data_IF_391597996091
#
_entry.id   IF_391597996091
#
_cell.length_a   1.000
_cell.length_b   1.000
_cell.length_c   1.000
_cell.angle_alpha   90.00
_cell.angle_beta   90.00
_cell.angle_gamma   90.00
#
_symmetry.space_group_name_H-M   'P 1'
#
loop_
_entity.id
_entity.type
_entity.pdbx_description
1 polymer ?
#
# COMPACT_ATOMS: atom_id res chain seq x y z
N UNK A 1 -11.44 22.80 33.94
CA UNK A 1 -11.76 21.81 33.14
C UNK A 1 -10.56 21.35 32.40
N UNK A 2 -9.44 21.19 32.22
CA UNK A 2 -8.36 21.36 31.56
C UNK A 2 -8.34 20.08 30.54
N UNK A 3 -8.14 20.36 28.91
CA UNK A 3 -8.50 18.73 28.80
C UNK A 3 -6.94 18.08 28.10
N UNK A 4 -6.07 17.72 28.99
CA UNK A 4 -5.29 17.26 28.87
C UNK A 4 -4.87 16.82 27.27
N UNK A 5 -4.13 17.66 26.50
CA UNK A 5 -3.98 17.40 24.88
C UNK A 5 -2.53 16.35 25.42
N UNK A 6 -3.05 15.17 25.90
CA UNK A 6 -1.84 14.09 25.85
C UNK A 6 -1.15 13.96 24.45
N UNK A 7 0.02 14.45 23.94
CA UNK A 7 0.70 14.34 22.35
C UNK A 7 0.56 13.14 22.07
N UNK A 8 -0.29 12.28 21.15
CA UNK A 8 0.12 10.97 20.87
C UNK A 8 1.80 11.31 19.73
N UNK A 9 2.81 10.45 20.79
CA UNK A 9 3.65 10.45 20.18
C UNK A 9 3.63 8.63 20.08
N UNK A 10 3.87 7.92 19.29
CA UNK A 10 4.72 6.49 18.98
C UNK A 10 5.99 6.57 18.61
N UNK A 11 7.02 5.64 19.45
CA UNK A 11 8.07 5.53 19.19
C UNK A 11 7.98 4.69 17.99
N UNK A 12 8.88 4.45 17.29
CA UNK A 12 8.79 3.39 15.51
C UNK A 12 10.26 3.64 15.47
N UNK A 13 10.58 2.39 15.23
CA UNK A 13 12.10 1.76 14.50
C UNK A 13 12.80 2.70 13.00
N UNK A 14 14.02 2.69 13.27
CA UNK A 14 14.15 4.42 11.99
C UNK A 14 14.13 3.37 10.68
N UNK A 15 14.22 1.82 10.45
CA UNK A 15 13.76 1.23 9.48
C UNK A 15 12.46 1.42 9.27
N UNK A 16 11.50 1.91 9.70
CA UNK A 16 9.94 1.99 9.44
C UNK A 16 10.05 3.59 9.18
N UNK A 17 11.03 4.50 9.45
CA UNK A 17 11.09 5.77 8.94
C UNK A 17 11.46 5.79 7.92
N UNK A 18 10.79 6.89 6.63
CA UNK A 18 10.92 7.07 4.84
C UNK A 18 10.33 8.57 4.63
N UNK A 19 10.87 8.88 3.79
CA UNK A 19 10.55 10.34 3.62
C UNK A 19 9.07 9.67 2.71
N UNK A 20 8.30 11.49 2.57
CA UNK A 20 7.40 11.05 1.93
C UNK A 20 7.74 10.96 0.57
N UNK A 21 6.72 10.12 -0.17
CA UNK A 21 6.89 9.25 -1.75
C UNK A 21 6.57 10.44 -2.82
N UNK A 22 7.63 10.40 -3.70
CA UNK A 22 7.20 11.17 -5.08
C UNK A 22 5.26 11.16 -5.41
N UNK A 23 4.83 11.98 -6.05
CA UNK A 23 3.74 12.03 -6.40
C UNK A 23 3.56 11.62 -7.47
N UNK A 24 3.03 10.68 -8.32
CA UNK A 24 2.26 9.97 -9.17
C UNK A 24 1.36 10.34 -9.72
N UNK A 25 1.10 11.34 -10.64
CA UNK A 25 -0.06 11.76 -11.79
C UNK A 25 -0.75 9.89 -12.13
N UNK A 26 -1.44 9.11 -11.93
CA UNK A 26 -1.31 7.99 -12.77
C UNK A 26 -2.55 8.31 -13.38
N UNK A 27 -2.40 8.69 -14.72
CA UNK A 27 -3.47 9.63 -15.98
C UNK A 27 -4.21 7.97 -16.60
N UNK A 28 -3.75 7.12 -16.93
CA UNK A 28 -4.48 6.21 -17.07
C UNK A 28 -4.75 4.94 -16.36
N UNK A 29 -5.84 4.17 -16.57
CA UNK A 29 -6.42 3.16 -15.88
C UNK A 29 -5.99 2.17 -15.28
N UNK A 30 -6.13 1.92 -14.29
CA UNK A 30 -5.41 0.92 -13.29
C UNK A 30 -5.59 -0.53 -14.41
N UNK A 31 -4.35 -1.40 -14.27
CA UNK A 31 -5.00 -2.66 -14.70
C UNK A 31 -5.14 -3.58 -13.72
N UNK A 32 -5.90 -4.92 -13.87
CA UNK A 32 -5.96 -6.26 -13.09
C UNK A 32 -4.54 -6.33 -12.86
N UNK A 33 -4.25 -7.01 -11.62
CA UNK A 33 -2.93 -7.66 -11.18
C UNK A 33 -2.02 -6.61 -10.84
N UNK A 34 -2.48 -5.57 -11.02
CA UNK A 34 -1.40 -3.97 -10.77
C UNK A 34 -1.28 -3.93 -8.99
N UNK A 35 -0.29 -3.58 -8.44
CA UNK A 35 -0.09 -2.75 -6.72
C UNK A 35 -0.16 -1.87 -6.90
N UNK A 36 -1.00 -1.70 -5.89
CA UNK A 36 -1.43 -0.24 -5.71
C UNK A 36 -1.43 0.01 -4.25
N UNK A 37 -1.06 1.25 -3.71
CA UNK A 37 -1.94 1.98 -2.24
C UNK A 37 -2.89 2.47 -2.36
N UNK A 38 -4.00 2.33 -1.57
CA UNK A 38 -4.97 2.30 -1.52
C UNK A 38 -4.98 3.43 -0.27
N UNK A 39 -6.03 4.52 -0.07
CA UNK A 39 -6.38 5.54 0.81
C UNK A 39 -7.44 5.21 1.41
N UNK A 40 -7.12 4.57 2.94
CA UNK A 40 -8.55 4.27 3.80
C UNK A 40 -8.06 3.97 5.01
N UNK A 41 -8.95 4.23 5.98
CA UNK A 41 -9.14 4.91 7.18
C UNK A 41 -7.33 5.47 7.68
N UNK A 42 -7.24 6.51 6.93
CA UNK A 42 -6.25 7.63 7.12
C UNK A 42 -5.31 7.51 6.97
N UNK A 43 -5.30 6.47 6.42
CA UNK A 43 -3.67 6.27 5.10
C UNK A 43 -3.70 5.31 4.48
N UNK A 44 -2.82 4.71 4.08
CA UNK A 44 -2.13 3.91 2.65
C UNK A 44 -2.51 2.16 2.92
N UNK A 45 -2.91 1.69 2.16
CA UNK A 45 -3.05 0.37 2.50
C UNK A 45 -2.22 -0.16 1.05
N UNK A 46 -1.37 -1.20 1.08
CA UNK A 46 -0.96 -2.12 -0.04
C UNK A 46 -2.03 -3.29 -0.42
N UNK A 47 -2.76 -3.10 -1.69
CA UNK A 47 -3.38 -3.86 -2.10
C UNK A 47 -3.11 -4.02 -3.66
N UNK A 48 -4.53 -4.84 -4.40
CA UNK A 48 -3.74 -5.72 -5.81
C UNK A 48 -5.15 -5.52 -6.48
N UNK A 49 -5.24 -4.48 -7.67
CA UNK A 49 -6.51 -4.58 -8.16
C UNK A 49 -6.76 -6.00 -9.29
N UNK A 50 -7.93 -6.59 -8.12
CA UNK A 50 -8.19 -7.91 -8.56
C UNK A 50 -9.46 -7.77 -9.94
N UNK A 51 -10.04 -6.52 -9.75
CA UNK A 51 -11.19 -6.26 -11.28
C UNK A 51 -11.22 -4.34 -11.32
N UNK A 52 -11.11 -4.48 -12.50
CA UNK A 52 -11.30 -2.73 -13.24
C UNK A 52 -13.03 -2.59 -13.60
N UNK A 53 -13.58 -1.95 -13.10
CA UNK A 53 -14.94 -1.31 -13.45
C UNK A 53 -15.18 -0.44 -13.99
N UNK A 54 -15.97 -0.14 -14.20
CA UNK A 54 -16.85 1.18 -15.45
C UNK A 54 -16.28 2.79 -14.47
N UNK A 55 -16.35 3.56 -15.02
CA UNK A 55 -16.27 5.22 -14.70
C UNK A 55 -14.63 5.13 -13.60
N UNK A 56 -13.87 4.39 -13.96
CA UNK A 56 -12.83 4.12 -13.13
C UNK A 56 -12.95 4.64 -11.26
N UNK A 57 -13.37 3.10 -11.32
CA UNK A 57 -13.36 2.35 -10.27
C UNK A 57 -12.80 0.79 -10.24
N UNK A 58 -12.18 0.49 -9.58
CA UNK A 58 -11.36 -0.53 -9.19
C UNK A 58 -11.88 -1.38 -7.64
N UNK A 59 -11.78 -2.79 -7.80
CA UNK A 59 -11.86 -3.79 -6.71
C UNK A 59 -10.89 -4.19 -6.57
N UNK A 60 -10.22 -3.64 -5.25
CA UNK A 60 -8.44 -4.09 -4.49
C UNK A 60 -8.81 -5.05 -3.31
N UNK A 61 -7.62 -6.15 -3.57
CA UNK A 61 -7.75 -6.81 -2.55
C UNK A 61 -6.68 -6.90 -1.90
N UNK A 62 -6.67 -7.00 -0.48
CA UNK A 62 -5.92 -6.86 0.78
C UNK A 62 -5.73 -8.44 1.17
N UNK A 63 -3.86 -8.41 0.64
CA UNK A 63 -3.67 -10.13 1.48
C UNK A 63 -3.40 -10.17 2.80
N UNK A 64 -3.20 -8.96 3.18
CA UNK A 64 -3.27 -8.80 4.85
C UNK A 64 -4.67 -9.64 5.62
N UNK A 65 -5.72 -8.45 5.30
CA UNK A 65 -6.82 -9.51 5.74
C UNK A 65 -8.20 -9.95 4.88
N UNK A 66 -7.63 -10.55 3.85
CA UNK A 66 -8.27 -11.42 2.74
C UNK A 66 -9.64 -10.80 2.39
N UNK A 67 -9.39 -9.44 1.67
CA UNK A 67 -10.49 -9.03 1.64
C UNK A 67 -10.61 -7.91 0.47
N UNK A 68 -11.66 -7.89 -0.34
CA UNK A 68 -11.72 -7.01 -1.32
C UNK A 68 -12.67 -5.56 -1.24
N UNK A 69 -12.36 -4.53 -1.41
CA UNK A 69 -13.04 -3.36 -1.42
C UNK A 69 -13.02 -2.13 -2.98
N UNK A 70 -14.20 -1.83 -2.56
CA UNK A 70 -14.21 -0.43 -4.11
C UNK A 70 -13.85 0.52 -3.77
N UNK A 71 -12.50 1.41 -4.69
CA UNK A 71 -11.66 2.70 -4.78
C UNK A 71 -12.19 3.22 -5.92
N UNK A 72 -12.11 4.40 -5.83
CA UNK A 72 -12.26 5.13 -6.87
C UNK A 72 -11.22 5.67 -7.33
N UNK A 73 -10.73 6.23 -8.52
CA UNK A 73 -9.21 6.31 -9.07
C UNK A 73 -8.16 7.39 -8.48
N UNK A 74 -9.21 8.01 -7.71
CA UNK A 74 -7.76 9.42 -6.71
C UNK A 74 -7.63 8.33 -5.87
N UNK A 75 -8.60 7.53 -4.91
CA UNK A 75 -7.93 6.85 -4.06
C UNK A 75 -6.89 5.87 -4.14
N UNK A 76 -7.07 5.98 -5.02
CA UNK A 76 -5.50 4.61 -5.16
C UNK A 76 -4.55 5.83 -6.15
N UNK A 77 -3.00 5.00 -5.74
CA UNK A 77 -1.57 5.43 -6.42
C UNK A 77 -0.94 4.49 -6.38
N UNK A 78 0.20 4.07 -7.40
CA UNK A 78 1.18 3.17 -8.03
C UNK A 78 1.92 2.75 -6.54
N UNK A 79 1.83 1.81 -6.40
CA UNK A 79 2.68 1.07 -5.08
C UNK A 79 4.15 1.56 -5.32
N UNK A 80 4.53 1.90 -4.23
CA UNK A 80 6.01 2.36 -4.49
C UNK A 80 6.78 1.91 -3.25
N UNK A 81 7.92 1.36 -3.09
CA UNK A 81 8.93 0.65 -2.43
C UNK A 81 9.93 1.46 -1.71
N UNK A 82 10.40 1.79 -0.80
CA UNK A 82 11.51 2.83 -0.39
C UNK A 82 12.87 1.83 -0.13
N UNK A 83 13.63 1.45 -0.87
CA UNK A 83 14.90 1.00 -1.06
C UNK A 83 15.99 1.43 -1.18
N UNK A 84 16.44 1.08 -0.24
CA UNK A 84 18.08 1.96 -0.39
C UNK A 84 18.34 3.25 -0.77
N UNK A 85 17.45 3.84 0.04
CA UNK A 85 17.29 5.81 0.02
C UNK A 85 16.36 5.75 -1.49
N UNK A 86 15.89 5.38 -2.09
CA UNK A 86 15.41 5.39 -3.31
C UNK A 86 13.95 5.00 -3.53
N UNK A 87 12.71 5.93 -4.10
CA UNK A 87 11.59 4.95 -4.20
C UNK A 87 11.53 4.20 -5.64
N UNK A 88 10.86 3.11 -5.60
CA UNK A 88 10.78 2.50 -6.79
C UNK A 88 9.74 2.02 -6.74
N UNK A 89 8.88 1.94 -8.03
CA UNK A 89 7.95 1.64 -8.51
C UNK A 89 7.32 0.55 -8.13
N UNK A 90 6.64 -0.41 -7.66
CA UNK A 90 6.54 -1.98 -7.77
C UNK A 90 5.86 -2.39 -9.34
N UNK A 91 7.10 -2.44 -10.15
CA UNK A 91 6.46 -3.47 -11.33
C UNK A 91 5.70 -4.36 -11.25
N UNK A 92 4.78 -4.52 -12.09
CA UNK A 92 3.48 -5.25 -12.31
C UNK A 92 4.32 -6.83 -12.21
N UNK A 93 3.81 -7.32 -10.93
CA UNK A 93 4.40 -9.16 -11.21
C UNK A 93 3.36 -9.64 -11.77
N UNK A 94 3.69 -9.90 -13.05
CA UNK A 94 3.54 -11.29 -13.49
C UNK A 94 2.89 -12.55 -12.79
N UNK A 95 2.11 -12.70 -12.27
CA UNK A 95 1.79 -13.78 -11.56
C UNK A 95 1.31 -15.24 -12.82
N UNK A 96 2.65 -15.92 -12.69
CA UNK A 96 2.13 -17.20 -13.21
C UNK A 96 1.05 -18.07 -12.26
N UNK A 97 -0.10 -17.88 -12.81
CA UNK A 97 -1.06 -18.75 -12.16
C UNK A 97 -0.55 -20.32 -12.39
N UNK A 98 0.25 -20.96 -11.73
CA UNK A 98 0.56 -22.20 -11.99
C UNK A 98 1.59 -22.84 -11.25
N UNK A 99 1.15 -23.32 -10.00
CA UNK A 99 1.09 -24.48 -9.65
C UNK A 99 2.68 -24.29 -8.61
N UNK A 100 2.78 -24.03 -7.38
CA UNK A 100 3.92 -24.05 -6.78
C UNK A 100 3.58 -25.31 -5.49
N UNK A 101 3.91 -26.23 -5.34
CA UNK A 101 4.19 -27.25 -4.06
C UNK A 101 5.65 -26.70 -4.17
N UNK A 102 6.43 -26.68 -2.19
CA UNK A 102 7.35 -26.01 -2.01
C UNK A 102 8.79 -25.89 -2.94
N UNK A 103 9.09 -25.04 -2.22
CA UNK A 103 10.35 -25.09 -1.44
C UNK A 103 10.40 -24.02 -0.89
N UNK A 104 11.74 -23.30 -0.11
CA UNK A 104 12.20 -22.49 0.69
C UNK A 104 12.99 -21.29 -0.53
N UNK A 105 12.53 -20.05 -0.08
CA UNK A 105 13.34 -18.95 -0.33
C UNK A 105 13.10 -17.58 -0.03
N UNK A 106 13.68 -17.19 1.15
CA UNK A 106 13.63 -16.03 1.92
C UNK A 106 12.40 -15.06 1.38
N UNK A 107 11.04 -15.71 2.15
CA UNK A 107 10.48 -14.20 2.25
C UNK A 107 10.80 -13.26 3.01
N UNK A 108 11.64 -12.10 2.65
CA UNK A 108 11.71 -11.57 3.65
C UNK A 108 9.98 -11.01 3.91
N UNK A 109 9.85 -11.41 5.29
CA UNK A 109 8.43 -11.12 5.80
C UNK A 109 7.96 -9.22 5.45
N UNK A 110 6.96 -9.26 4.93
CA UNK A 110 6.61 -8.03 4.82
C UNK A 110 6.21 -7.72 6.46
N UNK A 111 7.08 -7.07 7.01
CA UNK A 111 6.95 -6.80 8.50
C UNK A 111 6.09 -5.46 7.97
N UNK A 112 4.71 -5.43 7.89
CA UNK A 112 3.71 -4.71 8.22
C UNK A 112 2.41 -5.32 9.46
N UNK A 113 3.32 -5.40 10.55
CA UNK A 113 2.12 -5.60 11.57
C UNK A 113 1.48 -4.48 12.11
N UNK A 114 0.20 -4.85 12.14
CA UNK A 114 -0.73 -3.65 13.08
C UNK A 114 0.07 -2.41 14.14
N UNK A 115 -0.22 -1.53 12.84
CA UNK A 115 0.24 0.14 13.55
C UNK A 115 0.99 0.90 12.37
N UNK A 116 -0.74 0.95 11.65
CA UNK A 116 -0.86 2.44 10.45
C UNK A 116 0.20 3.40 10.83
N UNK A 117 1.06 3.84 9.60
CA UNK A 117 2.07 5.16 9.86
C UNK A 117 1.09 6.58 9.56
N UNK A 118 1.14 7.85 9.90
CA UNK A 118 0.66 8.82 10.02
C UNK A 118 1.44 9.63 9.19
N UNK A 119 1.01 10.46 7.96
CA UNK A 119 1.35 11.52 7.39
C UNK A 119 1.45 12.49 8.57
N UNK A 120 2.04 13.32 9.24
CA UNK A 120 2.04 14.54 9.42
C UNK A 120 2.49 15.85 8.25
N UNK A 121 1.73 16.51 8.25
CA UNK A 121 1.69 18.03 6.99
C UNK A 121 1.37 18.76 8.22
N UNK A 122 2.92 19.69 7.81
CA UNK A 122 2.99 20.71 8.32
C UNK A 122 2.33 21.77 7.73
#
# INVERSE_FOLDING_TARGET
MTKDKTQFFKEADISCIKPSPPKIHQVEPFEVYTQVDAWYNNGWWVGLISKVLRNFKYVTYFKTSNEEMEFGHYDLQPHQEWIRGKWIIASKKKSKLGKLRGQIGVVLAPCFCSGMKIEVKK
#
